data_IF_156917427999
#
_entry.id   IF_156917427999
#
_cell.length_a   1.000
_cell.length_b   1.000
_cell.length_c   1.000
_cell.angle_alpha   90.00
_cell.angle_beta   90.00
_cell.angle_gamma   90.00
#
_symmetry.space_group_name_H-M   'P 1'
#
loop_
_entity.id
_entity.type
_entity.pdbx_description
1 polymer ?
#
# COMPACT_ATOMS: atom_id res chain seq x y z
N UNK A 1 -2.45 18.82 0.42
CA UNK A 1 -1.10 17.77 -0.68
C UNK A 1 -0.25 18.25 -0.10
N UNK A 2 0.62 18.02 0.37
CA UNK A 2 2.11 18.09 1.15
C UNK A 2 3.37 18.20 0.22
N UNK A 3 2.90 18.23 -1.39
CA UNK A 3 4.00 18.39 -2.24
C UNK A 3 3.87 20.40 -2.48
N UNK A 4 2.50 20.41 -2.13
CA UNK A 4 2.35 22.22 -1.96
C UNK A 4 2.98 22.46 -0.78
N UNK A 5 3.19 21.97 0.01
CA UNK A 5 3.75 22.41 1.50
C UNK A 5 5.45 22.27 1.52
N UNK A 6 6.00 22.18 0.41
CA UNK A 6 7.40 22.57 0.12
C UNK A 6 8.22 21.03 0.82
N UNK A 7 6.83 19.92 0.55
CA UNK A 7 7.97 18.12 1.43
C UNK A 7 8.14 17.78 0.27
N UNK A 8 9.60 17.70 0.06
CA UNK A 8 9.80 16.63 -1.24
C UNK A 8 10.70 15.98 -0.44
N UNK A 9 10.31 14.53 -0.41
CA UNK A 9 11.18 13.60 0.71
C UNK A 9 12.64 13.37 -0.49
N UNK A 10 13.61 12.86 0.07
CA UNK A 10 14.66 11.94 -0.45
C UNK A 10 14.60 11.01 -0.98
N UNK A 11 14.06 10.93 -1.66
CA UNK A 11 13.60 9.32 -2.17
C UNK A 11 14.38 8.27 -3.17
N UNK A 12 15.01 7.19 -2.56
CA UNK A 12 16.07 6.19 -3.08
C UNK A 12 15.71 6.27 -4.82
N UNK A 13 16.77 5.72 -5.12
CA UNK A 13 16.73 5.81 -7.48
C UNK A 13 15.82 5.16 -7.47
N UNK A 14 15.38 4.29 -7.02
CA UNK A 14 13.65 3.07 -6.88
C UNK A 14 12.69 2.93 -6.01
N UNK A 15 12.45 3.85 -5.57
CA UNK A 15 11.88 4.35 -3.99
C UNK A 15 12.08 3.59 -3.52
N UNK A 16 11.17 3.07 -1.86
CA UNK A 16 11.45 2.36 -0.72
C UNK A 16 11.15 0.43 -1.75
N UNK A 17 12.29 0.11 -0.63
CA UNK A 17 12.34 -1.45 -0.82
C UNK A 17 13.43 -1.79 0.37
N UNK A 18 13.06 -3.30 0.42
CA UNK A 18 13.95 -4.28 1.01
C UNK A 18 15.11 -4.63 0.71
N UNK A 19 16.32 -5.00 0.91
CA UNK A 19 17.44 -5.27 0.08
C UNK A 19 17.41 -6.45 -1.35
N UNK A 20 16.17 -7.06 -1.23
CA UNK A 20 16.15 -7.94 -2.41
C UNK A 20 15.44 -7.40 -2.84
N UNK A 21 14.38 -6.89 -2.68
CA UNK A 21 13.69 -6.05 -3.54
C UNK A 21 14.08 -5.04 -4.52
N UNK A 22 14.95 -4.22 -3.72
CA UNK A 22 15.61 -3.34 -4.70
C UNK A 22 16.74 -3.80 -5.66
N UNK A 23 17.47 -4.83 -5.23
CA UNK A 23 18.28 -5.33 -6.25
C UNK A 23 17.66 -6.05 -7.23
N UNK A 24 16.55 -6.85 -7.15
CA UNK A 24 15.75 -7.36 -8.37
C UNK A 24 15.41 -5.84 -8.93
N UNK A 25 14.75 -5.36 -8.59
CA UNK A 25 14.72 -3.93 -9.34
C UNK A 25 15.16 -3.32 -9.82
N UNK A 26 16.71 -3.18 -9.35
CA UNK A 26 17.94 -2.77 -10.13
C UNK A 26 18.15 -3.57 -11.40
N UNK A 27 18.18 -4.67 -10.80
CA UNK A 27 18.44 -5.33 -12.28
C UNK A 27 18.04 -5.44 -13.47
N UNK A 28 15.97 -5.18 -13.06
CA UNK A 28 15.41 -5.19 -14.11
C UNK A 28 15.17 -3.50 -14.89
N UNK A 29 15.44 -2.35 -14.35
CA UNK A 29 15.52 -1.30 -14.76
C UNK A 29 17.10 -1.39 -15.84
N UNK A 30 17.91 -1.97 -15.31
CA UNK A 30 19.06 -2.02 -16.15
C UNK A 30 18.73 -2.86 -17.28
N UNK A 31 17.95 -4.27 -17.11
CA UNK A 31 17.73 -5.02 -18.40
C UNK A 31 16.68 -3.61 -19.43
N UNK A 32 15.70 -3.50 -18.70
CA UNK A 32 15.06 -2.42 -19.34
C UNK A 32 15.82 -0.89 -19.70
N UNK A 33 16.80 -0.97 -19.76
CA UNK A 33 17.13 0.45 -20.08
C UNK A 33 16.42 0.89 -21.37
N UNK A 34 17.09 0.15 -22.26
CA UNK A 34 16.17 0.63 -23.76
C UNK A 34 15.29 1.02 -23.95
N UNK A 35 14.24 0.08 -23.72
CA UNK A 35 13.03 0.60 -23.68
C UNK A 35 12.43 1.12 -22.50
N UNK A 36 12.82 1.81 -20.91
CA UNK A 36 12.58 2.43 -20.03
C UNK A 36 10.83 2.07 -19.56
N UNK A 37 10.97 0.47 -19.63
CA UNK A 37 10.02 0.48 -19.25
C UNK A 37 9.49 -0.17 -18.16
N UNK A 38 10.50 0.01 -17.54
CA UNK A 38 10.59 -0.59 -15.79
C UNK A 38 11.38 0.58 -15.22
N UNK A 39 10.81 1.70 -14.36
CA UNK A 39 11.54 2.72 -13.85
C UNK A 39 11.59 2.91 -12.11
N UNK A 40 10.58 2.53 -11.49
CA UNK A 40 10.68 2.37 -9.93
C UNK A 40 10.40 1.33 -9.34
N UNK A 41 10.59 0.95 -8.35
CA UNK A 41 10.24 0.06 -7.45
C UNK A 41 8.32 -0.66 -7.09
N UNK A 42 8.69 -1.98 -6.35
CA UNK A 42 7.28 -2.37 -6.65
C UNK A 42 6.31 -1.38 -5.71
N UNK A 43 5.23 -1.27 -6.02
CA UNK A 43 3.62 -0.35 -5.44
C UNK A 43 3.32 -1.25 -4.39
N UNK A 44 3.69 -2.54 -3.32
CA UNK A 44 4.05 -2.57 -2.10
C UNK A 44 4.72 -1.89 -0.89
N UNK A 45 5.62 -0.76 -1.96
CA UNK A 45 6.66 0.27 -1.17
C UNK A 45 6.17 1.55 -1.81
N UNK A 46 5.09 1.92 -1.74
CA UNK A 46 4.49 3.34 -1.98
C UNK A 46 3.66 3.92 -1.27
N UNK A 47 4.23 3.76 0.01
CA UNK A 47 3.80 4.76 1.08
C UNK A 47 3.11 6.05 1.57
N UNK A 48 3.67 7.20 -0.01
CA UNK A 48 3.05 8.56 -0.41
C UNK A 48 2.19 8.73 -1.06
N UNK A 49 2.10 7.80 -1.66
CA UNK A 49 0.81 7.64 -3.18
C UNK A 49 0.18 6.15 -3.31
N UNK A 50 -0.34 5.42 -2.16
CA UNK A 50 -0.50 3.89 -2.44
C UNK A 50 -1.73 4.10 -3.65
N UNK A 51 -1.14 3.99 -4.97
CA UNK A 51 -2.21 3.81 -6.33
C UNK A 51 -3.48 2.80 -5.96
N UNK A 52 -4.31 3.05 -6.46
CA UNK A 52 -5.38 1.77 -6.57
C UNK A 52 -4.83 0.63 -6.97
N UNK A 53 -5.44 -0.46 -6.89
CA UNK A 53 -5.16 -1.79 -7.43
C UNK A 53 -5.44 -1.78 -9.24
N UNK A 54 -4.15 -2.38 -9.94
CA UNK A 54 -4.97 -1.89 -11.22
C UNK A 54 -5.78 -3.46 -11.47
N UNK A 55 -6.86 -3.30 -12.49
CA UNK A 55 -7.94 -4.42 -13.20
C UNK A 55 -7.03 -5.47 -13.37
N UNK A 56 -6.13 -5.57 -13.55
CA UNK A 56 -5.16 -6.49 -14.34
C UNK A 56 -3.50 -6.92 -13.78
N UNK A 57 -2.87 -7.83 -13.39
CA UNK A 57 -2.18 -8.36 -12.91
C UNK A 57 -1.00 -9.10 -13.66
N UNK A 58 -0.17 -8.98 -14.45
CA UNK A 58 0.97 -9.97 -14.94
C UNK A 58 1.66 -10.82 -14.16
N UNK A 59 1.66 -12.12 -13.61
CA UNK A 59 2.26 -12.75 -12.80
C UNK A 59 3.03 -13.56 -13.30
N UNK A 60 4.25 -13.73 -13.06
CA UNK A 60 5.58 -14.61 -13.31
C UNK A 60 6.29 -15.34 -11.80
N UNK A 61 6.55 -16.75 -12.42
CA UNK A 61 7.23 -17.55 -11.23
C UNK A 61 7.98 -18.38 -12.00
N UNK A 62 9.16 -18.61 -11.07
CA UNK A 62 9.95 -19.61 -11.12
C UNK A 62 9.94 -21.55 -10.88
N UNK A 63 8.99 -21.07 -9.74
CA UNK A 63 8.79 -22.42 -9.22
C UNK A 63 7.22 -23.05 -8.83
N UNK A 64 6.74 -24.16 -9.35
CA UNK A 64 5.22 -24.33 -8.17
C UNK A 64 5.84 -25.74 -7.99
N UNK A 65 5.10 -26.39 -6.84
CA UNK A 65 5.41 -27.58 -6.33
C UNK A 65 3.65 -28.41 -5.98
N UNK A 66 3.50 -29.16 -6.63
CA UNK A 66 2.20 -29.75 -6.76
C UNK A 66 1.55 -30.46 -5.07
N UNK A 67 0.42 -30.72 -4.33
CA UNK A 67 0.07 -31.22 -3.16
C UNK A 67 0.55 -32.41 -2.45
N UNK A 68 0.94 -33.10 -3.36
CA UNK A 68 1.80 -34.02 -3.05
C UNK A 68 3.60 -33.52 -2.52
N UNK A 69 3.73 -32.61 -2.70
CA UNK A 69 5.26 -32.03 -2.66
C UNK A 69 6.29 -32.50 -4.82
N UNK A 70 5.69 -32.83 -5.47
CA UNK A 70 6.24 -33.15 -6.96
C UNK A 70 6.66 -31.38 -6.99
N UNK A 71 7.80 -31.55 -7.56
CA UNK A 71 7.92 -30.21 -7.95
C UNK A 71 7.69 -29.89 -9.61
N UNK A 72 6.47 -29.13 -9.67
CA UNK A 72 6.05 -29.15 -11.45
C UNK A 72 6.67 -27.99 -12.42
N UNK A 73 7.41 -27.20 -11.67
CA UNK A 73 8.52 -26.17 -12.16
C UNK A 73 9.19 -25.70 -11.45
N UNK A 74 10.91 -25.53 -11.75
CA UNK A 74 11.76 -25.55 -11.12
C UNK A 74 13.14 -24.56 -12.15
N UNK A 75 12.66 -23.34 -12.07
CA UNK A 75 13.55 -22.49 -12.92
C UNK A 75 13.15 -20.91 -13.99
N UNK A 76 14.27 -20.26 -14.09
CA UNK A 76 13.74 -19.13 -14.90
C UNK A 76 14.07 -19.76 -16.59
N UNK A 77 14.11 -20.66 -17.05
CA UNK A 77 14.11 -21.36 -18.73
C UNK A 77 12.78 -20.96 -18.66
N UNK A 78 12.37 -20.07 -19.56
CA UNK A 78 10.79 -20.14 -20.18
C UNK A 78 9.73 -20.37 -18.97
N UNK A 79 9.71 -18.97 -17.78
CA UNK A 79 9.03 -19.23 -16.71
C UNK A 79 7.46 -19.14 -17.19
N UNK A 80 6.29 -19.76 -16.10
CA UNK A 80 5.35 -19.34 -16.56
C UNK A 80 4.66 -18.23 -16.14
N UNK A 81 3.45 -17.70 -16.72
CA UNK A 81 3.25 -16.28 -16.55
C UNK A 81 1.66 -16.49 -16.61
N UNK A 82 0.79 -15.58 -16.45
CA UNK A 82 -0.62 -15.63 -16.47
C UNK A 82 -1.48 -14.42 -16.14
N UNK A 83 -2.02 -13.72 -16.66
CA UNK A 83 -2.76 -12.05 -16.49
C UNK A 83 -3.99 -13.06 -15.44
N UNK A 84 -4.09 -12.10 -14.59
CA UNK A 84 -5.10 -12.43 -13.23
C UNK A 84 -5.67 -10.95 -12.75
N UNK A 85 -7.03 -11.05 -12.53
CA UNK A 85 -7.27 -10.22 -11.54
C UNK A 85 -7.43 -9.77 -9.97
N UNK A 86 -7.97 -9.02 -9.72
CA UNK A 86 -7.50 -8.75 -7.91
C UNK A 86 -7.51 -10.25 -7.31
N UNK A 87 -8.96 -10.22 -7.50
CA UNK A 87 -9.11 -11.83 -6.82
C UNK A 87 -8.25 -13.04 -6.70
N UNK A 88 -8.07 -13.09 -8.11
CA UNK A 88 -7.32 -14.75 -8.87
C UNK A 88 -5.64 -13.63 -8.25
N UNK A 89 -5.17 -13.16 -8.40
CA UNK A 89 -3.89 -12.19 -7.70
C UNK A 89 -3.78 -12.84 -6.39
N UNK A 90 -5.07 -12.53 -5.31
CA UNK A 90 -5.08 -13.07 -3.96
C UNK A 90 -5.02 -14.53 -3.57
N UNK A 91 -5.62 -15.52 -4.29
CA UNK A 91 -5.55 -16.66 -4.58
C UNK A 91 -4.15 -17.57 -4.75
N UNK A 92 -3.80 -16.68 -5.77
CA UNK A 92 -2.21 -16.85 -6.43
C UNK A 92 -1.31 -16.78 -4.81
N UNK A 93 -1.21 -15.23 -4.54
CA UNK A 93 -0.35 -15.17 -3.12
C UNK A 93 -0.60 -15.90 -1.85
N UNK A 94 -1.76 -16.43 -1.84
CA UNK A 94 -2.18 -17.45 -0.66
C UNK A 94 -1.79 -18.57 -0.93
N UNK A 95 -1.18 -19.38 -1.74
CA UNK A 95 -1.04 -20.44 -2.41
C UNK A 95 0.42 -20.50 -2.27
N UNK A 96 1.11 -19.36 -2.40
CA UNK A 96 2.49 -19.38 -2.95
C UNK A 96 2.88 -19.08 -1.18
N UNK A 97 2.21 -18.26 -0.28
CA UNK A 97 2.40 -18.02 0.94
C UNK A 97 2.49 -19.49 1.81
N UNK A 98 1.63 -20.15 1.46
CA UNK A 98 1.47 -21.99 1.93
C UNK A 98 3.17 -22.15 2.03
N UNK A 99 3.61 -22.13 0.66
CA UNK A 99 4.73 -22.82 0.01
C UNK A 99 6.06 -22.14 0.49
N UNK A 100 5.85 -21.08 1.26
CA UNK A 100 6.76 -20.15 2.12
C UNK A 100 7.47 -19.44 1.26
N UNK A 101 6.95 -19.18 0.12
CA UNK A 101 7.18 -17.37 -0.52
C UNK A 101 6.60 -16.49 0.59
N UNK A 102 7.35 -16.03 0.56
CA UNK A 102 7.28 -14.48 0.94
C UNK A 102 7.65 -13.30 0.37
N UNK A 103 6.72 -12.15 0.47
CA UNK A 103 6.13 -11.18 -0.49
C UNK A 103 5.85 -10.23 0.07
N UNK A 104 6.75 -8.58 -0.03
CA UNK A 104 5.84 -7.50 0.74
C UNK A 104 4.82 -6.98 0.41
N UNK A 105 3.78 -6.53 1.50
CA UNK A 105 2.43 -6.25 1.97
C UNK A 105 2.45 -4.82 1.29
N UNK A 106 1.70 -3.98 0.83
CA UNK A 106 1.05 -2.60 1.73
C UNK A 106 0.69 -2.27 2.50
N UNK A 107 0.69 -1.88 3.86
CA UNK A 107 -0.29 -1.86 4.89
C UNK A 107 -1.34 -1.20 4.85
N UNK A 108 -1.93 -0.37 3.53
CA UNK A 108 -2.91 0.12 2.84
C UNK A 108 -4.06 -1.11 2.72
N UNK A 109 -3.60 -2.33 1.85
CA UNK A 109 -4.62 -3.31 1.67
C UNK A 109 -5.09 -3.86 2.18
N UNK A 110 -4.39 -4.39 3.45
CA UNK A 110 -5.30 -5.29 4.94
C UNK A 110 -6.14 -4.33 5.19
N UNK A 111 -5.81 -3.02 5.35
CA UNK A 111 -6.80 -2.39 6.16
C UNK A 111 -7.97 -1.95 5.02
N UNK A 112 -7.57 -1.66 3.98
CA UNK A 112 -9.18 -1.84 3.19
C UNK A 112 -9.83 -2.48 2.48
N UNK A 113 -9.12 -3.95 3.13
CA UNK A 113 -10.10 -5.27 3.07
C UNK A 113 -11.05 -5.43 2.06
N UNK A 114 -10.45 -5.79 0.98
CA UNK A 114 -11.44 -7.00 0.26
C UNK A 114 -10.81 -8.51 0.00
N UNK A 115 -10.36 -8.89 1.44
CA UNK A 115 -9.57 -10.20 1.45
C UNK A 115 -7.97 -10.43 1.50
N UNK A 116 -7.63 -9.02 1.57
CA UNK A 116 -5.93 -8.52 2.04
C UNK A 116 -5.94 -9.09 3.07
N UNK A 117 -6.09 -8.61 4.17
CA UNK A 117 -6.05 -9.22 5.67
C UNK A 117 -5.59 -11.00 5.92
N UNK A 118 -6.65 -11.76 5.10
CA UNK A 118 -6.06 -12.99 5.07
C UNK A 118 -4.90 -13.44 4.21
N UNK A 119 -4.15 -12.87 3.18
CA UNK A 119 -3.17 -12.84 2.88
C UNK A 119 -2.03 -12.22 3.81
N UNK A 120 -2.08 -11.20 4.24
CA UNK A 120 -0.87 -11.05 5.45
C UNK A 120 -1.29 -12.06 6.53
N UNK A 121 -1.95 -12.40 6.93
CA UNK A 121 -2.13 -13.43 8.19
C UNK A 121 -1.21 -14.89 7.65
N UNK A 122 -1.97 -15.48 6.57
CA UNK A 122 -1.03 -16.18 5.42
C UNK A 122 0.30 -16.26 5.29
N UNK A 123 1.19 -14.92 5.29
CA UNK A 123 2.55 -14.76 5.69
C UNK A 123 3.25 -14.76 7.16
N UNK A 124 2.19 -14.37 8.10
CA UNK A 124 2.55 -14.41 9.68
C UNK A 124 2.25 -15.68 10.36
N UNK A 125 2.01 -16.80 9.49
CA UNK A 125 1.76 -18.09 9.75
C UNK A 125 2.75 -18.94 9.12
N UNK A 126 3.07 -18.65 8.19
CA UNK A 126 4.73 -19.69 7.81
C UNK A 126 5.87 -18.71 8.77
N UNK A 127 7.01 -20.10 8.65
CA UNK A 127 8.07 -19.88 9.67
C UNK A 127 8.93 -19.07 8.54
N UNK A 128 9.11 -19.32 7.20
CA UNK A 128 9.84 -18.69 6.23
C UNK A 128 9.74 -16.79 6.14
N UNK A 129 8.05 -16.54 5.87
CA UNK A 129 7.48 -15.79 5.32
C UNK A 129 7.67 -14.76 7.14
N UNK A 130 7.24 -15.04 7.63
CA UNK A 130 7.24 -14.11 9.21
C UNK A 130 8.24 -13.35 9.35
N UNK A 131 9.39 -14.12 8.77
CA UNK A 131 10.63 -13.01 9.19
C UNK A 131 11.00 -12.43 8.75
N UNK A 132 10.47 -12.54 6.89
CA UNK A 132 10.28 -11.34 6.39
C UNK A 132 8.98 -9.90 6.57
N UNK A 133 8.22 -10.40 6.93
CA UNK A 133 7.19 -9.58 7.58
C UNK A 133 7.70 -8.82 8.61
N UNK A 134 8.40 -9.69 9.82
CA UNK A 134 8.47 -8.63 10.72
C UNK A 134 10.03 -7.93 10.27
N UNK A 135 10.44 -7.72 9.34
CA UNK A 135 11.36 -7.12 8.84
C UNK A 135 10.67 -5.53 8.38
N UNK A 136 9.57 -5.85 7.05
CA UNK A 136 8.59 -5.15 7.08
C UNK A 136 7.69 -4.10 7.91
N UNK A 137 7.36 -5.24 8.61
CA UNK A 137 6.42 -4.38 10.11
C UNK A 137 7.21 -4.90 11.40
N UNK A 138 8.00 -4.02 11.59
CA UNK A 138 8.62 -4.18 12.75
C UNK A 138 7.59 -4.63 14.02
N UNK A 139 7.92 -5.13 14.76
CA UNK A 139 6.72 -5.22 16.23
C UNK A 139 6.87 -3.86 16.82
N UNK A 140 7.44 -3.17 17.09
CA UNK A 140 8.20 -1.92 17.38
C UNK A 140 7.32 -0.87 16.94
N UNK A 141 7.18 -1.50 15.77
CA UNK A 141 6.20 0.36 15.22
C UNK A 141 4.62 0.29 15.26
N UNK A 142 3.77 -1.25 16.14
CA UNK A 142 2.64 -1.18 16.20
C UNK A 142 1.61 -1.26 15.14
N UNK A 143 1.97 -1.28 14.09
CA UNK A 143 1.28 -1.40 12.52
C UNK A 143 0.55 -2.61 12.47
N UNK A 144 1.03 -3.61 12.64
CA UNK A 144 0.12 -5.29 12.23
C UNK A 144 -0.96 -4.81 14.09
N UNK A 145 -0.72 -4.72 14.79
CA UNK A 145 -1.72 -4.21 15.92
C UNK A 145 -2.73 -3.70 15.51
N UNK A 146 -2.47 -2.21 14.78
CA UNK A 146 -3.40 -1.44 14.39
C UNK A 146 -4.04 -1.84 13.67
N UNK A 147 -3.75 -2.69 12.25
CA UNK A 147 -4.33 -2.83 11.14
C UNK A 147 -5.22 -3.94 11.84
N UNK A 148 -5.16 -4.89 12.49
CA UNK A 148 -6.00 -6.01 13.38
C UNK A 148 -6.75 -5.09 14.06
N UNK A 149 -6.89 -3.65 14.81
CA UNK A 149 -7.86 -3.32 15.60
C UNK A 149 -8.80 -2.52 15.03
N UNK A 150 -8.41 -2.28 13.31
CA UNK A 150 -9.21 -1.47 12.77
C UNK A 150 -10.75 -2.45 12.22
N UNK A 151 -9.64 -3.54 11.41
CA UNK A 151 -10.57 -4.76 11.22
C UNK A 151 -11.48 -5.30 12.21
N UNK A 152 -10.96 -5.68 13.43
CA UNK A 152 -11.81 -6.43 14.57
C UNK A 152 -13.44 -4.71 14.90
N UNK A 153 -12.71 -3.33 14.45
CA UNK A 153 -13.74 -2.55 14.67
C UNK A 153 -14.65 -2.01 13.27
N UNK A 154 -13.89 -2.72 12.00
CA UNK A 154 -14.38 -2.33 10.79
C UNK A 154 -14.36 -4.17 10.22
N UNK A 155 -15.23 -5.04 10.46
CA UNK A 155 -15.03 -6.49 9.56
C UNK A 155 -15.01 -5.98 8.34
N UNK A 156 -15.96 -5.19 7.82
CA UNK A 156 -16.15 -5.34 6.39
C UNK A 156 -14.73 -3.98 5.63
N UNK A 157 -14.17 -3.90 6.40
CA UNK A 157 -12.86 -2.76 6.03
C UNK A 157 -13.64 -1.54 5.35
N UNK A 158 -12.65 -1.02 4.70
CA UNK A 158 -12.89 0.52 4.30
C UNK A 158 -13.01 0.20 2.87
N UNK A 159 -14.15 1.07 1.92
CA UNK A 159 -14.39 1.18 0.56
C UNK A 159 -14.26 2.90 0.04
N UNK A 160 -14.05 3.31 -0.62
CA UNK A 160 -13.63 4.23 -1.25
C UNK A 160 -14.89 4.88 -2.00
N UNK A 161 -15.52 5.48 -1.23
CA UNK A 161 -16.77 6.07 -1.58
C UNK A 161 -16.72 7.25 -2.70
N UNK A 162 -17.12 6.37 -4.48
CA UNK A 162 -17.03 7.13 -4.57
C UNK A 162 -18.36 8.55 -4.83
N UNK A 163 -17.21 9.71 -4.70
CA UNK A 163 -18.35 11.12 -4.51
C UNK A 163 -19.56 11.10 -6.06
N UNK A 164 -20.35 10.52 -5.23
CA UNK A 164 -21.37 10.58 -5.98
C UNK A 164 -21.68 12.32 -6.78
N UNK A 165 -21.56 12.55 -7.68
CA UNK A 165 -21.84 13.63 -8.33
C UNK A 165 -23.32 13.83 -8.71
N UNK A 166 -23.85 13.91 -7.87
CA UNK A 166 -25.43 13.94 -8.35
C UNK A 166 -25.62 15.85 -7.39
N UNK A 167 -25.80 16.59 -7.60
CA UNK A 167 -25.61 18.04 -7.38
C UNK A 167 -27.58 18.03 -7.83
N UNK A 168 -28.74 17.47 -7.87
CA UNK A 168 -29.52 17.89 -8.83
C UNK A 168 -29.84 19.09 -9.43
N UNK A 169 -29.84 19.55 -10.44
CA UNK A 169 -30.07 19.99 -11.69
C UNK A 169 -32.18 20.55 -10.87
N UNK A 170 -32.04 21.40 -10.02
CA UNK A 170 -33.88 21.76 -10.09
C UNK A 170 -33.75 22.55 -10.98
N UNK A 171 -34.60 23.42 -12.03
CA UNK A 171 -34.90 23.92 -12.64
C UNK A 171 -35.45 25.24 -12.09
N UNK A 172 -34.49 25.89 -11.24
CA UNK A 172 -35.07 28.01 -10.65
C UNK A 172 -34.87 28.81 -12.03
N UNK A 173 -36.29 29.17 -12.30
CA UNK A 173 -36.49 29.74 -13.07
C UNK A 173 -36.23 30.74 -13.02
N UNK A 174 -36.25 32.04 -14.69
CA UNK A 174 -35.21 32.99 -14.99
C UNK A 174 -35.83 34.28 -14.00
N UNK A 175 -34.93 34.82 -13.20
CA UNK A 175 -34.66 35.97 -13.31
C UNK A 175 -33.48 36.45 -13.25
N UNK A 176 -32.50 37.44 -14.37
CA UNK A 176 -31.90 38.47 -14.47
C UNK A 176 -31.25 39.02 -13.38
N UNK A 177 -30.12 39.27 -12.64
CA UNK A 177 -29.98 40.15 -11.82
C UNK A 177 -28.29 40.13 -12.25
N UNK A 178 -27.57 41.60 -11.84
CA UNK A 178 -26.70 41.79 -12.76
C UNK A 178 -25.03 41.51 -12.45
N UNK A 179 -24.38 41.95 -13.61
CA UNK A 179 -22.57 41.48 -13.56
C UNK A 179 -21.97 42.74 -12.63
N UNK A 180 -21.65 42.36 -11.63
CA UNK A 180 -20.83 43.32 -10.57
C UNK A 180 -20.66 42.41 -9.32
N UNK A 181 -20.31 41.17 -9.02
CA UNK A 181 -19.65 40.68 -8.02
C UNK A 181 -18.70 39.93 -8.47
N UNK A 182 -17.21 39.71 -8.71
CA UNK A 182 -16.01 38.73 -8.39
C UNK A 182 -15.94 38.34 -7.10
N UNK A 183 -16.89 37.54 -6.44
CA UNK A 183 -16.65 37.39 -5.16
C UNK A 183 -15.44 35.75 -5.18
N UNK A 184 -14.27 35.74 -4.90
CA UNK A 184 -13.40 35.65 -4.07
C UNK A 184 -14.20 33.69 -3.88
N UNK A 185 -13.86 32.53 -4.79
CA UNK A 185 -13.83 31.75 -4.79
C UNK A 185 -12.89 30.84 -3.80
N UNK A 186 -14.02 30.60 -2.77
CA UNK A 186 -13.13 29.85 -1.39
C UNK A 186 -12.57 28.82 -1.64
N UNK A 187 -11.12 28.66 -1.52
CA UNK A 187 -10.77 27.05 -1.79
C UNK A 187 -10.89 26.39 -0.55
N UNK A 188 -11.55 24.98 -1.11
CA UNK A 188 -11.52 23.78 -0.59
C UNK A 188 -11.56 23.88 1.16
N UNK A 189 -12.57 23.68 2.30
CA UNK A 189 -12.56 23.54 3.12
C UNK A 189 -11.84 22.73 4.35
N UNK A 190 -11.24 21.22 3.23
CA UNK A 190 -10.83 20.30 3.04
C UNK A 190 -9.54 20.34 3.68
N UNK A 191 -8.66 21.34 3.68
CA UNK A 191 -7.41 21.22 3.73
C UNK A 191 -7.09 22.23 5.19
N UNK A 192 -8.35 22.77 5.82
CA UNK A 192 -8.92 23.49 6.92
C UNK A 192 -9.14 23.00 8.04
N UNK A 193 -10.64 21.85 7.58
CA UNK A 193 -10.87 21.17 8.51
C UNK A 193 -9.75 19.76 8.73
N UNK A 194 -9.19 18.94 7.98
CA UNK A 194 -8.31 18.56 8.24
C UNK A 194 -7.02 19.11 9.29
N UNK A 195 -6.98 19.95 9.04
CA UNK A 195 -5.60 20.81 10.05
C UNK A 195 -6.08 20.77 11.61
N UNK A 196 -7.91 20.71 11.38
CA UNK A 196 -8.81 21.11 13.31
C UNK A 196 -7.91 19.50 13.60
N UNK A 197 -8.05 18.75 12.70
CA UNK A 197 -8.50 17.37 13.39
C UNK A 197 -7.14 16.91 13.66
N UNK A 198 -5.84 16.82 13.29
CA UNK A 198 -4.25 16.79 13.63
C UNK A 198 -4.19 17.49 14.87
N UNK A 199 -4.32 18.46 14.46
CA UNK A 199 -4.25 19.47 16.01
C UNK A 199 -5.27 19.30 17.28
N UNK A 200 -5.89 18.75 17.23
CA UNK A 200 -6.98 17.72 17.64
C UNK A 200 -6.79 16.81 18.76
N UNK A 201 -6.35 15.74 17.71
CA UNK A 201 -5.40 14.85 18.36
C UNK A 201 -3.97 15.03 18.52
N UNK A 202 -3.23 16.11 18.68
CA UNK A 202 -1.91 16.01 18.58
C UNK A 202 -2.18 16.75 20.48
N UNK A 203 -3.29 17.43 20.67
CA UNK A 203 -3.51 18.55 21.77
C UNK A 203 -4.21 16.96 22.63
N UNK A 204 -4.76 15.86 22.46
CA UNK A 204 -5.21 14.93 23.12
C UNK A 204 -7.10 14.88 23.75
N UNK A 205 -7.35 16.27 22.31
CA UNK A 205 -8.75 16.72 22.52
C UNK A 205 -9.53 15.65 21.83
N UNK A 206 -10.99 15.58 22.48
CA UNK A 206 -11.77 15.00 21.55
C UNK A 206 -12.01 15.78 20.51
N UNK A 207 -11.59 15.33 19.03
CA UNK A 207 -12.11 15.86 17.66
C UNK A 207 -14.00 16.50 17.92
N UNK A 208 -14.37 17.21 17.42
CA UNK A 208 -16.04 17.10 17.49
C UNK A 208 -16.44 16.21 16.59
N UNK A 209 -17.85 15.90 16.93
CA UNK A 209 -18.39 14.73 15.97
C UNK A 209 -18.41 14.98 14.74
N UNK A 210 -17.57 13.89 14.24
CA UNK A 210 -17.20 13.08 12.42
C UNK A 210 -17.36 11.85 12.34
N UNK A 211 -18.73 11.61 12.83
CA UNK A 211 -19.35 10.05 12.68
C UNK A 211 -19.02 9.79 11.29
N UNK A 212 -18.01 8.99 11.18
CA UNK A 212 -17.76 7.97 9.76
C UNK A 212 -16.87 8.64 8.67
N UNK A 213 -16.12 9.42 9.05
CA UNK A 213 -15.27 10.36 7.75
C UNK A 213 -14.34 10.50 8.86
N UNK A 214 -12.85 9.46 7.83
CA UNK A 214 -11.37 9.71 8.33
C UNK A 214 -10.99 8.55 8.98
N UNK A 215 -11.26 7.42 9.55
CA UNK A 215 -10.11 6.69 9.99
C UNK A 215 -9.39 5.95 9.24
N UNK A 216 -9.47 5.92 8.31
CA UNK A 216 -8.65 4.99 6.72
C UNK A 216 -7.64 6.25 6.48
N UNK A 217 -8.13 7.78 6.55
CA UNK A 217 -7.14 8.86 5.93
C UNK A 217 -5.94 9.01 7.42
N UNK A 218 -6.44 8.77 8.63
CA UNK A 218 -5.73 8.50 9.57
C UNK A 218 -4.84 7.62 9.54
N UNK A 219 -5.31 6.41 9.18
CA UNK A 219 -4.10 5.20 9.03
C UNK A 219 -3.39 5.32 7.78
N UNK A 220 -3.76 6.15 6.76
CA UNK A 220 -2.85 6.74 6.00
C UNK A 220 -1.72 7.24 6.24
N UNK A 221 -2.14 8.49 6.83
CA UNK A 221 -1.45 9.38 7.69
C UNK A 221 -0.43 8.99 9.00
N UNK A 222 -0.69 7.83 9.59
CA UNK A 222 0.06 7.08 10.76
C UNK A 222 1.00 6.22 10.08
N UNK A 223 0.37 5.66 9.09
CA UNK A 223 1.63 4.71 8.48
C UNK A 223 2.60 5.31 7.51
N UNK A 224 2.62 6.86 6.92
CA UNK A 224 3.30 8.21 6.40
C UNK A 224 4.33 8.29 7.49
N UNK A 225 3.20 8.59 8.88
CA UNK A 225 4.43 9.05 9.81
C UNK A 225 5.78 7.98 10.10
N UNK A 226 4.79 6.71 11.05
CA UNK A 226 5.88 5.86 11.24
C UNK A 226 7.08 4.93 9.98
N UNK A 227 6.15 5.18 8.87
CA UNK A 227 7.39 4.82 7.66
C UNK A 227 8.65 5.95 7.39
N UNK A 228 7.71 6.98 7.97
CA UNK A 228 8.66 8.55 7.75
C UNK A 228 9.66 8.44 8.55
N UNK A 229 9.65 8.06 9.98
CA UNK A 229 10.33 7.94 11.30
C UNK A 229 11.19 6.64 11.06
N UNK A 230 10.77 5.65 10.39
CA UNK A 230 12.09 4.38 10.65
C UNK A 230 12.88 4.18 9.02
N UNK A 231 12.35 4.51 7.99
CA UNK A 231 13.33 4.53 6.82
C UNK A 231 14.40 5.89 6.84
N UNK A 232 14.62 7.13 7.62
CA UNK A 232 15.10 8.21 7.73
C UNK A 232 16.27 7.74 8.42
N UNK A 233 16.35 6.31 9.30
CA UNK A 233 17.01 5.92 10.32
C UNK A 233 17.68 4.70 9.95
N UNK A 234 17.37 4.07 9.02
CA UNK A 234 17.91 2.38 8.37
C UNK A 234 19.29 2.64 7.50
N UNK A 235 20.48 2.89 8.43
CA UNK A 235 21.46 2.76 8.09
C UNK A 235 21.63 1.42 8.39
N UNK A 236 21.97 0.40 7.49
CA UNK A 236 21.58 -1.12 7.29
C UNK A 236 22.57 -1.55 6.10
N UNK A 237 23.93 -1.41 5.97
CA UNK A 237 25.23 -2.73 6.05
C UNK A 237 24.59 -3.63 5.85
N UNK A 238 25.06 -4.40 4.84
CA UNK A 238 25.58 -5.68 4.04
C UNK A 238 25.23 -7.07 5.00
N UNK A 239 24.07 -7.75 4.65
CA UNK A 239 24.24 -9.14 5.19
C UNK A 239 23.66 -10.47 4.21
N UNK A 240 24.12 -10.68 2.81
CA UNK A 240 23.29 -11.22 2.69
C UNK A 240 23.64 -12.76 3.27
N UNK A 241 22.15 -13.73 2.95
CA UNK A 241 22.10 -14.76 4.31
C UNK A 241 21.36 -15.95 2.20
N UNK A 242 22.24 -16.64 1.78
CA UNK A 242 22.01 -17.67 0.85
C UNK A 242 22.07 -19.12 1.50
N UNK A 243 20.85 -19.54 1.03
CA UNK A 243 20.48 -20.61 1.42
C UNK A 243 21.15 -21.71 1.95
N UNK A 244 21.32 -22.40 3.36
CA UNK A 244 22.03 -23.28 3.57
C UNK A 244 21.54 -24.31 3.30
N UNK A 245 22.04 -25.06 1.96
CA UNK A 245 21.76 -26.24 1.21
C UNK A 245 22.55 -27.30 2.08
N UNK A 246 21.15 -28.05 2.71
CA UNK A 246 21.95 -29.48 3.85
C UNK A 246 22.90 -30.30 3.04
N UNK A 247 23.84 -30.83 3.53
CA UNK A 247 24.38 -32.33 3.21
C UNK A 247 24.15 -32.84 4.19
#
# INVERSE_FOLDING_TARGET
>A
DEARRGFHPNLPKYGFGDPTSYGLIGTIVDAMSASGAVRHGAECFNFYFPQELDPEFLVVWSKEVAKDGTVLIDGLENPPWKTVNEIQLREFLLERAKEGYSFPINPVWPVRDAGWLEVLRALQEHEEAAANVRSWFPPASGLLERIQELHDANPNGFSVVKDTEEVHDLPLGHAARPAAARERRRGSTYANDLRKDIKAFESGRQAPDTETRDEANLVDLLVRREMKARYARIRVSLVVSLKSGGV
#
